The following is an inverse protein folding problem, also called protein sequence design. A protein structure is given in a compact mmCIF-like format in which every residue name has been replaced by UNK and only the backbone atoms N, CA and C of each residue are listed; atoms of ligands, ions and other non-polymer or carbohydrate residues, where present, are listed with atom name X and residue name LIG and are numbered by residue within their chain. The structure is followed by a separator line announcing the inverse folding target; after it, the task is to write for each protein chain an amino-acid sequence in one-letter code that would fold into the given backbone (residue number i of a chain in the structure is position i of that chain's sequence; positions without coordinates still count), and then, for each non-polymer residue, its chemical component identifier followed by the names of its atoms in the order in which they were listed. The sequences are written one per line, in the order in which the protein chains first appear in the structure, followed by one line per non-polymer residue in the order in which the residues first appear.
data_IF_253624443660
#
_entry.id   IF_253624443660
#
_cell.length_a   1.000
_cell.length_b   1.000
_cell.length_c   1.000
_cell.angle_alpha   90.00
_cell.angle_beta   90.00
_cell.angle_gamma   90.00
#
_symmetry.space_group_name_H-M   'P 1'
#
loop_
_entity.id
_entity.type
_entity.pdbx_description
1 polymer ?
#
# COMPACT_ATOMS: atom_id res chain seq x y z
N UNK A 1 13.27 27.89 -9.36
CA UNK A 1 12.08 28.12 -10.31
C UNK A 1 11.89 29.56 -10.25
N UNK A 2 11.08 30.22 -11.38
CA UNK A 2 10.79 31.94 -11.36
C UNK A 2 9.83 31.75 -10.28
N UNK A 3 9.91 32.94 -9.15
CA UNK A 3 8.73 33.00 -8.06
C UNK A 3 7.39 33.58 -8.72
N UNK A 4 6.63 32.66 -9.40
CA UNK A 4 5.33 33.17 -10.03
C UNK A 4 4.39 34.59 -8.94
N UNK A 5 4.55 34.14 -7.64
CA UNK A 5 4.02 35.59 -7.15
C UNK A 5 4.45 37.16 -7.32
N UNK A 6 5.82 36.70 -7.31
CA UNK A 6 7.03 38.36 -7.22
C UNK A 6 6.92 38.48 -9.13
N UNK A 7 6.61 37.11 -10.00
CA UNK A 7 6.32 38.04 -11.02
C UNK A 7 5.17 39.06 -11.61
N UNK A 8 3.84 38.51 -10.73
CA UNK A 8 2.76 38.64 -10.51
C UNK A 8 3.09 40.42 -10.08
N UNK A 9 3.46 40.32 -9.07
CA UNK A 9 3.79 41.39 -8.23
C UNK A 9 4.30 42.82 -8.84
N UNK A 10 5.18 42.42 -9.34
CA UNK A 10 6.30 43.06 -10.94
C UNK A 10 5.56 43.41 -11.79
N UNK A 11 4.85 42.82 -12.18
CA UNK A 11 3.52 43.30 -13.19
C UNK A 11 2.59 44.00 -12.74
N UNK A 12 2.01 44.09 -12.00
CA UNK A 12 1.14 45.14 -10.97
C UNK A 12 1.33 46.09 -10.36
N UNK A 13 2.86 46.46 -10.19
CA UNK A 13 3.89 47.73 -9.63
C UNK A 13 3.87 48.33 -10.88
N UNK A 14 4.66 47.95 -12.63
CA UNK A 14 4.71 48.51 -13.44
C UNK A 14 3.40 48.86 -14.37
N UNK A 15 1.83 48.34 -14.24
CA UNK A 15 0.74 48.63 -14.63
C UNK A 15 0.38 49.70 -13.60
N UNK A 16 0.42 49.84 -12.16
CA UNK A 16 0.16 50.79 -11.48
C UNK A 16 1.17 52.08 -11.58
N UNK A 17 2.05 52.29 -12.71
CA UNK A 17 3.28 53.37 -12.19
C UNK A 17 2.71 53.41 -14.31
N UNK A 18 1.97 52.79 -14.93
CA UNK A 18 1.74 53.26 -16.03
C UNK A 18 0.20 54.30 -15.69
N UNK A 19 -0.67 53.87 -14.94
CA UNK A 19 -1.94 53.97 -14.36
C UNK A 19 -2.13 55.17 -14.03
N UNK A 20 -0.54 55.89 -13.39
CA UNK A 20 0.01 56.81 -12.98
C UNK A 20 -0.11 58.27 -13.97
N UNK A 21 0.79 57.33 -14.88
CA UNK A 21 0.85 58.35 -16.05
C UNK A 21 -0.55 58.87 -16.71
N UNK A 22 -1.29 58.09 -16.59
CA UNK A 22 -2.25 58.62 -17.43
C UNK A 22 -3.15 59.29 -16.93
N UNK A 23 -3.57 58.95 -15.57
CA UNK A 23 -4.21 59.67 -14.61
C UNK A 23 -3.87 61.51 -14.49
N UNK A 24 -2.15 61.48 -14.53
CA UNK A 24 -1.53 62.88 -14.54
C UNK A 24 -1.98 63.43 -15.74
N UNK A 25 -1.65 63.04 -16.97
CA UNK A 25 -2.39 63.79 -18.29
C UNK A 25 -3.66 64.34 -18.02
N UNK A 26 -4.53 63.21 -17.58
CA UNK A 26 -5.93 63.32 -17.72
C UNK A 26 -6.03 64.19 -16.48
N UNK A 27 -5.53 64.55 -15.55
CA UNK A 27 -5.86 65.60 -14.80
C UNK A 27 -5.47 67.12 -14.96
N UNK A 28 -4.56 67.14 -15.72
CA UNK A 28 -3.99 68.65 -16.56
C UNK A 28 -4.90 68.65 -17.46
N UNK A 29 -5.79 67.61 -18.37
CA UNK A 29 -6.23 67.79 -19.41
C UNK A 29 -5.80 67.88 -20.51
N UNK A 30 -4.10 67.18 -20.51
CA UNK A 30 -3.64 67.69 -22.18
C UNK A 30 -3.45 66.00 -22.00
N UNK A 31 -2.33 66.36 -23.69
CA UNK A 31 -2.34 64.80 -24.29
C UNK A 31 -0.58 64.31 -23.62
N UNK A 32 -0.53 63.02 -23.40
CA UNK A 32 0.88 62.83 -22.83
C UNK A 32 2.04 63.27 -23.95
N UNK A 33 3.02 64.06 -22.83
CA UNK A 33 4.13 64.14 -23.40
C UNK A 33 5.06 63.44 -24.17
N UNK A 34 5.77 63.55 -24.92
CA UNK A 34 6.85 62.86 -26.09
C UNK A 34 7.38 61.85 -25.04
N UNK A 35 7.98 62.26 -23.81
CA UNK A 35 9.02 61.59 -22.78
C UNK A 35 7.76 60.80 -22.28
N UNK A 36 6.32 61.08 -21.85
CA UNK A 36 5.80 60.03 -20.76
C UNK A 36 5.31 59.04 -21.81
N UNK A 37 4.84 59.18 -23.25
CA UNK A 37 5.08 58.34 -24.18
C UNK A 37 5.53 57.37 -24.56
N UNK A 38 7.18 57.59 -24.47
CA UNK A 38 7.49 56.79 -24.30
C UNK A 38 7.79 55.70 -23.33
N UNK A 39 7.81 56.61 -22.20
CA UNK A 39 8.08 55.67 -21.03
C UNK A 39 6.72 54.41 -20.55
N UNK A 40 5.59 55.09 -21.54
CA UNK A 40 4.20 54.28 -21.65
C UNK A 40 4.43 52.85 -22.01
N UNK A 41 4.87 53.42 -23.82
CA UNK A 41 5.67 52.39 -24.83
C UNK A 41 6.19 51.21 -24.26
N UNK A 42 7.60 51.92 -23.65
CA UNK A 42 8.97 50.97 -22.77
C UNK A 42 8.28 49.97 -21.64
N UNK A 43 7.43 50.61 -20.96
CA UNK A 43 6.23 49.88 -19.71
C UNK A 43 5.28 48.86 -20.19
N UNK A 44 4.65 49.35 -21.23
CA UNK A 44 3.92 48.04 -22.02
C UNK A 44 4.92 47.01 -22.24
N UNK A 45 5.64 47.57 -23.33
CA UNK A 45 6.68 46.09 -23.61
C UNK A 45 7.01 45.14 -22.38
N UNK A 46 7.84 45.43 -21.29
CA UNK A 46 7.61 45.13 -19.99
C UNK A 46 6.53 43.90 -19.73
N UNK A 47 5.04 44.62 -19.44
CA UNK A 47 4.40 44.07 -19.23
C UNK A 47 4.20 43.34 -20.41
N UNK A 48 4.34 43.24 -21.55
CA UNK A 48 4.09 42.15 -22.37
C UNK A 48 5.22 40.96 -21.79
N UNK A 49 6.31 41.42 -22.08
CA UNK A 49 7.34 40.22 -21.31
C UNK A 49 7.08 39.54 -19.89
N UNK A 50 6.69 40.18 -19.26
CA UNK A 50 6.48 39.27 -17.89
C UNK A 50 4.99 38.76 -17.89
N UNK A 51 3.95 38.98 -18.25
CA UNK A 51 2.96 38.51 -19.18
C UNK A 51 3.46 37.20 -19.66
N UNK A 52 4.24 36.99 -20.84
CA UNK A 52 4.51 35.28 -21.42
C UNK A 52 5.44 35.17 -19.80
N UNK A 53 6.39 35.39 -19.69
CA UNK A 53 7.12 34.97 -18.52
C UNK A 53 6.05 34.08 -17.16
N UNK A 54 4.64 34.53 -17.31
CA UNK A 54 3.69 34.25 -16.08
C UNK A 54 3.04 33.00 -16.99
N UNK A 55 2.68 33.07 -18.18
CA UNK A 55 2.29 32.36 -18.71
C UNK A 55 3.43 30.55 -18.41
N UNK A 56 4.64 31.16 -19.05
CA UNK A 56 5.22 30.11 -18.79
C UNK A 56 5.03 29.47 -17.15
N UNK A 57 5.42 30.44 -16.58
CA UNK A 57 5.52 29.79 -15.33
C UNK A 57 4.38 29.12 -15.15
N UNK A 58 2.92 29.70 -15.41
CA UNK A 58 1.52 29.11 -15.54
C UNK A 58 1.63 27.35 -15.94
N UNK A 59 2.00 27.43 -17.21
CA UNK A 59 2.00 26.27 -17.68
C UNK A 59 2.98 25.13 -17.67
N UNK A 60 4.17 25.16 -16.40
CA UNK A 60 4.99 24.62 -16.06
C UNK A 60 5.02 24.14 -14.81
N UNK A 61 3.76 24.87 -14.21
CA UNK A 61 3.05 25.03 -12.85
C UNK A 61 1.55 24.09 -12.94
N UNK A 62 1.08 23.85 -13.91
CA UNK A 62 0.13 23.13 -14.25
C UNK A 62 0.09 21.71 -15.34
N UNK A 63 1.45 21.65 -15.72
CA UNK A 63 2.05 20.66 -16.72
C UNK A 63 2.86 19.65 -15.20
N UNK A 64 3.36 20.35 -13.91
CA UNK A 64 3.65 19.96 -12.88
C UNK A 64 2.51 19.19 -12.00
N UNK A 65 1.36 19.62 -11.80
CA UNK A 65 0.08 19.37 -11.46
C UNK A 65 -0.88 18.20 -12.06
N UNK A 66 -0.56 18.30 -13.69
CA UNK A 66 -0.97 17.59 -14.33
C UNK A 66 0.24 16.61 -14.38
N UNK A 67 1.37 16.32 -14.33
CA UNK A 67 2.49 14.92 -14.21
C UNK A 67 1.14 14.11 -13.65
N UNK A 68 1.08 13.15 -14.36
CA UNK A 68 0.79 12.21 -13.66
C UNK A 68 1.84 11.87 -12.65
N UNK A 69 1.18 11.39 -11.28
CA UNK A 69 1.18 11.95 -9.69
C UNK A 69 2.60 10.28 -10.12
N UNK A 70 3.66 10.61 -10.15
CA UNK A 70 4.47 9.76 -9.84
C UNK A 70 3.81 8.36 -8.81
N UNK A 71 3.74 7.74 -9.80
CA UNK A 71 2.98 6.75 -8.95
C UNK A 71 3.96 6.09 -8.18
N UNK A 72 4.04 6.04 -6.87
CA UNK A 72 4.57 5.88 -5.27
C UNK A 72 4.95 4.24 -5.47
N UNK A 73 4.60 3.69 -6.52
CA UNK A 73 5.31 2.56 -7.07
C UNK A 73 6.74 2.61 -7.99
N UNK A 74 7.54 3.35 -7.13
CA UNK A 74 8.59 3.80 -7.64
C UNK A 74 9.49 2.66 -8.13
N UNK A 75 9.65 2.58 -9.53
CA UNK A 75 10.20 1.89 -10.40
C UNK A 75 11.88 1.99 -9.95
N UNK A 76 11.36 0.35 -9.21
CA UNK A 76 12.72 0.00 -8.64
C UNK A 76 13.65 -0.09 -9.40
N UNK A 77 14.76 0.84 -8.85
CA UNK A 77 16.07 1.10 -9.91
C UNK A 77 16.43 -0.30 -10.38
N UNK A 78 16.50 -0.30 -11.71
CA UNK A 78 17.34 -1.44 -12.38
C UNK A 78 18.03 -1.99 -11.36
N UNK A 79 19.00 -1.36 -10.96
CA UNK A 79 19.81 -2.59 -9.83
C UNK A 79 18.99 -3.49 -9.13
N UNK A 80 18.13 -2.89 -8.85
CA UNK A 80 17.34 -3.63 -7.20
C UNK A 80 16.35 -5.09 -8.11
N UNK A 81 16.01 -4.92 -9.21
CA UNK A 81 15.03 -5.61 -9.86
C UNK A 81 15.91 -7.36 -10.01
N UNK A 82 17.34 -6.58 -9.96
CA UNK A 82 17.57 -8.34 -9.98
C UNK A 82 18.92 -8.77 -9.00
N UNK A 83 18.71 -8.45 -8.12
CA UNK A 83 19.15 -8.93 -6.49
C UNK A 83 19.07 -10.75 -6.31
N UNK A 84 20.37 -10.39 -6.19
CA UNK A 84 19.90 -12.50 -5.90
C UNK A 84 20.78 -12.39 -4.48
N UNK A 85 19.43 -13.19 -3.79
CA UNK A 85 20.36 -14.00 -1.85
C UNK A 85 21.06 -14.45 -2.03
N UNK A 86 21.55 -15.28 -3.41
CA UNK A 86 22.59 -16.24 -3.00
C UNK A 86 24.36 -15.34 -3.22
N UNK A 87 23.93 -14.42 -4.05
CA UNK A 87 25.52 -12.94 -3.87
C UNK A 87 25.21 -12.98 -2.88
N UNK A 88 24.31 -12.10 -1.90
CA UNK A 88 23.95 -10.88 -0.90
C UNK A 88 24.55 -11.92 0.23
N UNK A 89 24.22 -13.42 0.27
CA UNK A 89 24.53 -14.15 1.24
C UNK A 89 25.81 -14.92 1.17
N UNK A 90 26.18 -15.04 0.16
CA UNK A 90 28.08 -15.03 -0.33
C UNK A 90 28.78 -13.78 0.29
N UNK A 91 28.19 -13.07 0.11
CA UNK A 91 28.73 -11.49 0.20
C UNK A 91 29.01 -11.60 1.89
N UNK A 92 27.88 -11.58 2.69
CA UNK A 92 28.03 -11.57 4.15
C UNK A 92 29.15 -12.39 4.45
N UNK A 93 28.88 -14.16 4.32
CA UNK A 93 29.82 -15.29 4.43
C UNK A 93 31.20 -14.64 3.95
N UNK A 94 31.57 -13.65 2.98
CA UNK A 94 33.34 -13.43 2.94
C UNK A 94 33.49 -14.69 1.62
N UNK A 95 32.55 -15.16 0.83
CA UNK A 95 32.83 -15.66 -0.21
C UNK A 95 33.02 -14.96 -1.44
N UNK A 96 33.25 -15.49 -2.79
CA UNK A 96 33.61 -14.84 -4.08
C UNK A 96 31.95 -14.99 -4.28
N UNK A 97 31.68 -13.51 -4.58
CA UNK A 97 31.00 -12.40 -5.04
C UNK A 97 31.19 -11.33 -5.83
N UNK A 98 29.71 -10.54 -6.41
CA UNK A 98 30.56 -9.52 -6.88
C UNK A 98 29.82 -8.29 -5.95
N UNK A 99 30.76 -8.20 -4.90
CA UNK A 99 31.00 -7.05 -3.95
C UNK A 99 30.73 -5.84 -4.41
N UNK A 100 30.98 -5.10 -5.22
CA UNK A 100 30.75 -3.66 -5.76
C UNK A 100 29.35 -3.89 -6.07
N UNK A 101 29.00 -4.72 -6.61
CA UNK A 101 27.21 -4.61 -7.07
C UNK A 101 26.11 -5.04 -5.62
N UNK A 102 26.26 -6.13 -5.16
CA UNK A 102 25.69 -6.23 -3.21
C UNK A 102 26.01 -4.75 -2.57
N UNK A 103 26.95 -4.33 -2.83
CA UNK A 103 27.35 -3.07 -2.15
C UNK A 103 26.75 -1.98 -2.29
N UNK A 104 26.37 -1.46 -3.26
CA UNK A 104 25.90 -0.80 -3.95
C UNK A 104 24.01 -0.96 -4.18
N UNK A 105 23.55 -2.38 -4.01
CA UNK A 105 22.33 -2.50 -3.69
C UNK A 105 22.18 -2.53 -1.92
N UNK A 106 22.81 -2.70 -1.17
CA UNK A 106 22.62 -2.48 0.39
C UNK A 106 22.76 -1.34 0.47
N UNK A 107 23.20 -0.39 0.16
CA UNK A 107 23.43 1.10 0.37
C UNK A 107 22.06 1.43 -0.08
N UNK A 108 22.01 1.52 -1.03
CA UNK A 108 20.16 1.72 -1.28
C UNK A 108 19.26 1.87 -0.57
N UNK A 109 19.02 0.23 -0.19
CA UNK A 109 18.40 -0.69 0.45
C UNK A 109 18.16 0.00 1.87
N UNK A 110 19.70 0.35 2.27
CA UNK A 110 19.76 1.42 4.08
C UNK A 110 19.15 2.62 3.88
N UNK A 111 19.24 3.24 2.94
CA UNK A 111 18.39 4.62 2.73
C UNK A 111 17.56 4.60 2.41
N UNK A 112 16.72 3.50 1.81
CA UNK A 112 15.10 3.74 1.88
C UNK A 112 14.35 3.73 3.66
N UNK A 113 15.19 2.63 4.11
CA UNK A 113 14.71 1.79 5.35
C UNK A 113 15.61 2.81 6.46
N UNK A 114 16.26 3.81 6.19
CA UNK A 114 16.83 5.26 7.15
C UNK A 114 17.14 4.51 8.14
N UNK A 115 17.58 2.70 7.97
CA UNK A 115 18.91 2.65 9.17
C UNK A 115 19.41 0.98 8.91
N UNK A 116 21.08 0.80 9.51
CA UNK A 116 21.53 -0.20 8.84
C UNK A 116 20.81 -1.53 8.84
N UNK A 117 20.81 -2.60 8.22
CA UNK A 117 20.14 -3.87 8.54
C UNK A 117 21.07 -4.41 9.48
N UNK A 118 21.19 -5.32 10.46
CA UNK A 118 22.14 -6.10 11.19
C UNK A 118 22.45 -7.37 10.49
N UNK A 119 21.43 -7.68 9.22
CA UNK A 119 22.29 -8.84 8.39
C UNK A 119 22.19 -8.06 6.87
N UNK A 120 21.13 -8.30 6.16
CA UNK A 120 20.95 -7.91 5.00
C UNK A 120 19.80 -7.49 4.42
N UNK A 121 19.26 -6.54 3.58
CA UNK A 121 17.81 -5.74 3.14
C UNK A 121 17.75 -6.63 1.97
N UNK A 122 16.66 -7.31 1.56
CA UNK A 122 16.33 -7.69 0.42
C UNK A 122 14.60 -7.19 0.10
N UNK A 123 15.10 -6.16 -0.95
CA UNK A 123 13.77 -5.71 -1.53
C UNK A 123 12.48 -6.71 -1.46
N UNK A 124 11.28 -6.16 -0.41
CA UNK A 124 9.82 -6.98 -0.86
C UNK A 124 9.06 -6.38 -2.20
N UNK A 125 9.18 -5.56 -3.19
CA UNK A 125 8.94 -5.08 -4.23
C UNK A 125 9.81 -6.25 -5.25
N UNK A 126 11.17 -6.98 -5.12
CA UNK A 126 11.13 -7.90 -5.62
C UNK A 126 11.12 -9.17 -5.57
N UNK A 127 10.45 -9.49 -4.29
CA UNK A 127 9.78 -11.11 -4.14
C UNK A 127 8.21 -11.03 -4.97
N UNK A 128 7.54 -9.93 -5.38
CA UNK A 128 5.92 -10.14 -5.64
C UNK A 128 6.22 -10.59 -7.08
N UNK A 129 7.23 -10.16 -7.88
CA UNK A 129 7.68 -9.74 -9.42
C UNK A 129 7.77 -11.53 -9.59
N UNK A 130 6.74 -12.61 -10.34
CA UNK A 130 6.83 -13.49 -11.05
C UNK A 130 8.08 -13.59 -11.62
N UNK A 131 8.98 -14.58 -11.56
CA UNK A 131 10.40 -14.65 -12.47
C UNK A 131 9.98 -15.20 -13.68
N UNK A 132 9.77 -14.50 -14.47
CA UNK A 132 9.70 -15.50 -16.53
C UNK A 132 10.70 -15.50 -16.34
N UNK A 133 11.22 -17.44 -16.03
CA UNK A 133 12.12 -17.47 -16.49
C UNK A 133 12.54 -17.92 -18.23
N UNK A 134 13.49 -17.53 -18.77
CA UNK A 134 13.80 -17.32 -20.17
C UNK A 134 14.95 -18.38 -20.11
N UNK A 135 14.70 -19.28 -20.73
CA UNK A 135 15.12 -20.60 -21.06
C UNK A 135 16.15 -20.38 -22.26
N UNK A 136 17.53 -19.73 -21.90
CA UNK A 136 18.46 -19.94 -23.29
C UNK A 136 19.87 -20.91 -22.44
N UNK A 137 20.45 -22.07 -22.37
CA UNK A 137 21.84 -22.09 -23.22
C UNK A 137 22.31 -22.87 -22.31
N UNK A 138 22.63 -23.87 -22.50
CA UNK A 138 23.89 -25.08 -22.10
C UNK A 138 23.41 -26.31 -21.59
N UNK A 139 23.33 -27.61 -21.90
CA UNK A 139 23.09 -28.58 -21.54
C UNK A 139 24.63 -29.18 -21.31
N UNK A 140 25.36 -29.72 -20.64
CA UNK A 140 26.63 -30.47 -20.07
C UNK A 140 26.19 -31.14 -18.80
N UNK A 141 26.24 -32.51 -18.95
CA UNK A 141 26.58 -33.36 -18.46
C UNK A 141 26.44 -33.57 -17.27
N UNK A 142 25.64 -33.53 -16.26
CA UNK A 142 24.83 -34.36 -14.82
C UNK A 142 24.51 -35.31 -14.84
N UNK A 143 25.05 -36.23 -14.20
CA UNK A 143 24.19 -37.86 -13.82
C UNK A 143 23.89 -37.29 -12.54
N UNK A 144 21.97 -37.21 -12.29
CA UNK A 144 21.34 -36.61 -11.39
C UNK A 144 20.78 -35.18 -11.30
N UNK A 145 20.08 -34.79 -12.69
CA UNK A 145 20.04 -33.11 -12.93
C UNK A 145 19.05 -33.23 -11.94
N UNK A 146 18.85 -32.45 -10.95
CA UNK A 146 18.02 -31.94 -9.94
C UNK A 146 17.15 -30.98 -11.16
N UNK A 147 16.38 -31.10 -11.25
CA UNK A 147 14.99 -30.48 -12.02
C UNK A 147 14.34 -29.54 -11.73
N UNK A 148 14.50 -28.35 -11.43
CA UNK A 148 14.08 -27.23 -11.11
C UNK A 148 12.71 -26.92 -11.30
N UNK A 149 13.04 -26.69 -13.03
CA UNK A 149 11.91 -26.58 -13.91
C UNK A 149 10.63 -27.12 -13.43
N UNK A 150 10.58 -28.76 -12.95
CA UNK A 150 9.96 -29.72 -12.67
C UNK A 150 9.46 -29.57 -10.84
N UNK A 151 9.98 -28.24 -9.77
CA UNK A 151 9.56 -27.85 -8.77
C UNK A 151 8.26 -28.01 -8.64
N UNK A 152 7.81 -28.65 -8.04
CA UNK A 152 6.57 -28.27 -8.01
C UNK A 152 6.01 -27.89 -6.36
N UNK A 153 5.50 -26.34 -6.36
CA UNK A 153 5.37 -25.35 -5.21
C UNK A 153 4.46 -26.39 -4.17
N UNK A 154 3.99 -26.38 -3.07
CA UNK A 154 2.77 -26.59 -2.07
C UNK A 154 1.91 -25.75 -2.49
N UNK A 155 1.06 -26.11 -3.04
CA UNK A 155 -0.66 -25.51 -3.03
C UNK A 155 -0.76 -24.19 -1.55
N UNK A 156 -0.55 -23.13 -2.04
CA UNK A 156 -1.02 -22.48 -0.68
C UNK A 156 -2.00 -20.73 -1.34
N UNK A 157 -2.73 -20.57 -0.44
CA UNK A 157 -3.37 -19.06 -0.76
C UNK A 157 -2.90 -17.94 -1.30
N UNK A 158 -3.43 -17.11 -2.05
CA UNK A 158 -3.12 -16.05 -2.37
C UNK A 158 -3.64 -14.70 -1.19
N UNK A 159 -2.47 -13.93 -1.31
CA UNK A 159 -2.35 -12.96 -0.54
C UNK A 159 -3.71 -11.97 -1.23
N UNK A 160 -5.17 -11.55 -0.39
CA UNK A 160 -5.94 -10.66 -0.89
C UNK A 160 -5.83 -9.41 -0.19
N UNK A 161 -5.44 -9.04 0.95
CA UNK A 161 -5.48 -7.63 1.35
C UNK A 161 -5.10 -6.18 0.19
N UNK A 162 -3.95 -6.51 -0.21
CA UNK A 162 -3.37 -5.71 -0.96
C UNK A 162 -3.82 -5.58 -2.36
N UNK A 163 -4.73 -6.83 -2.78
CA UNK A 163 -5.30 -7.00 -3.60
C UNK A 163 -6.74 -6.48 -4.20
N UNK A 164 -7.13 -6.19 -2.93
CA UNK A 164 -8.69 -5.77 -2.52
C UNK A 164 -8.47 -4.18 -2.33
N UNK A 165 -7.11 -3.44 -2.50
CA UNK A 165 -6.97 -2.04 -2.43
C UNK A 165 -6.06 -1.61 -0.99
N UNK A 166 -6.17 -2.51 -0.06
CA UNK A 166 -4.95 -2.21 0.53
C UNK A 166 -3.76 -0.92 0.95
N UNK A 167 -4.35 0.15 1.98
CA UNK A 167 -3.15 1.07 1.33
C UNK A 167 -1.78 0.73 1.63
N UNK A 168 -0.44 0.89 1.84
CA UNK A 168 0.52 0.37 2.36
C UNK A 168 1.19 1.51 2.51
N UNK A 169 1.79 1.48 4.09
CA UNK A 169 2.54 3.04 3.99
C UNK A 169 4.28 2.10 4.30
N UNK A 170 4.99 3.11 3.63
CA UNK A 170 6.36 2.33 3.99
C UNK A 170 7.29 3.38 4.37
N UNK A 171 8.55 3.10 4.89
CA UNK A 171 9.32 4.00 5.14
C UNK A 171 9.24 4.67 6.80
N UNK A 172 8.28 3.89 7.41
CA UNK A 172 7.73 4.40 8.97
C UNK A 172 8.99 4.44 9.71
N UNK A 173 9.41 4.96 10.59
CA UNK A 173 10.15 5.73 12.08
C UNK A 173 8.93 5.71 12.95
N UNK A 174 9.58 4.87 14.52
CA UNK A 174 9.10 5.16 15.09
C UNK A 174 7.85 4.87 15.49
N UNK A 175 6.52 5.21 16.42
CA UNK A 175 4.69 5.34 16.27
C UNK A 175 4.62 6.06 15.49
N UNK A 176 3.61 5.91 14.63
CA UNK A 176 3.02 6.41 13.56
C UNK A 176 1.41 7.25 14.20
N UNK A 177 1.15 7.98 14.15
CA UNK A 177 -0.16 8.59 14.52
C UNK A 177 -1.21 9.33 13.27
N UNK A 178 -2.10 8.63 13.09
CA UNK A 178 -2.49 9.67 12.12
C UNK A 178 -3.99 9.65 12.59
N UNK A 179 -4.22 10.95 12.34
CA UNK A 179 -5.32 11.48 13.23
C UNK A 179 -6.81 11.06 12.08
N UNK A 180 -7.88 11.13 12.91
CA UNK A 180 -8.81 11.08 12.20
C UNK A 180 -10.17 11.72 13.00
N UNK A 181 -11.17 11.95 11.91
CA UNK A 181 -12.30 13.25 12.54
C UNK A 181 -13.26 12.05 12.77
N UNK A 182 -13.99 12.20 14.19
CA UNK A 182 -15.07 11.00 14.78
C UNK A 182 -16.26 11.67 14.96
N UNK A 183 -16.33 12.84 14.91
CA UNK A 183 -17.79 14.16 14.40
C UNK A 183 -17.10 15.36 14.07
N UNK A 184 -18.60 15.42 13.48
CA UNK A 184 -18.45 17.03 12.73
C UNK A 184 -19.35 17.25 13.39
N UNK A 185 -19.04 19.20 13.33
CA UNK A 185 -19.99 20.32 14.22
C UNK A 185 -21.23 20.25 13.73
N UNK A 186 -22.57 20.71 14.42
CA UNK A 186 -23.65 20.54 13.90
C UNK A 186 -24.32 21.65 13.11
N UNK A 187 -24.66 21.60 11.81
CA UNK A 187 -24.94 22.91 10.86
C UNK A 187 -26.37 22.25 10.72
N UNK A 188 -27.73 23.58 10.95
CA UNK A 188 -28.47 23.94 10.69
C UNK A 188 -28.76 25.29 9.96
N UNK A 189 -30.20 24.69 9.28
CA UNK A 189 -31.06 26.32 9.28
C UNK A 189 -31.42 27.16 10.41
N UNK A 190 -31.60 28.24 10.31
CA UNK A 190 -31.90 28.65 11.65
C UNK A 190 -32.61 29.55 11.27
N UNK A 191 -34.02 30.60 11.83
CA UNK A 191 -35.05 31.49 11.97
C UNK A 191 -33.84 32.74 12.06
N UNK A 192 -34.66 34.05 11.44
CA UNK A 192 -34.49 35.28 11.72
C UNK A 192 -34.03 35.79 13.24
N UNK A 193 -32.84 35.90 13.62
CA UNK A 193 -32.89 35.89 15.42
C UNK A 193 -32.47 35.23 16.13
N UNK A 194 -32.40 34.22 15.76
CA UNK A 194 -32.39 32.52 16.51
C UNK A 194 -31.06 32.06 16.50
N UNK A 195 -30.45 31.66 17.76
CA UNK A 195 -29.11 31.21 17.87
C UNK A 195 -28.26 30.07 16.69
N UNK A 196 -27.49 29.91 15.86
CA UNK A 196 -26.46 29.35 15.09
C UNK A 196 -26.63 27.64 16.10
N UNK A 197 -26.78 26.42 15.79
CA UNK A 197 -26.64 25.46 16.67
C UNK A 197 -25.07 25.25 16.50
N UNK A 198 -24.83 25.10 17.79
CA UNK A 198 -23.12 25.13 18.37
C UNK A 198 -22.51 23.76 18.44
N UNK A 199 -21.67 22.88 17.90
CA UNK A 199 -21.16 21.70 17.91
C UNK A 199 -19.37 21.83 17.61
N UNK A 200 -18.70 20.93 18.33
CA UNK A 200 -17.35 20.74 18.06
C UNK A 200 -17.08 19.67 17.40
N UNK A 201 -16.11 19.85 16.41
CA UNK A 201 -15.28 18.53 15.82
C UNK A 201 -14.48 17.86 16.76
N UNK A 202 -14.74 16.57 16.82
CA UNK A 202 -14.45 15.56 17.74
C UNK A 202 -13.08 14.68 16.31
N UNK A 203 -12.07 14.59 17.20
CA UNK A 203 -11.19 14.07 16.50
C UNK A 203 -10.27 12.64 17.34
N UNK A 204 -9.49 11.73 17.00
CA UNK A 204 -9.65 10.49 17.53
C UNK A 204 -8.17 10.20 16.89
N UNK A 205 -7.30 9.02 16.94
CA UNK A 205 -6.04 9.02 16.36
C UNK A 205 -6.14 7.59 16.41
N UNK A 206 -5.47 7.12 14.95
CA UNK A 206 -5.33 5.69 15.01
C UNK A 206 -3.45 5.78 14.98
N UNK A 207 -3.04 4.34 15.81
CA UNK A 207 -1.74 4.58 16.39
C UNK A 207 -1.18 3.10 15.69
N UNK A 208 -0.17 2.85 15.02
CA UNK A 208 0.38 1.76 14.21
C UNK A 208 1.69 1.96 15.06
N UNK A 209 2.26 0.59 15.51
CA UNK A 209 3.31 0.64 16.00
C UNK A 209 4.17 -0.63 15.92
N UNK A 210 5.62 -0.78 15.89
CA UNK A 210 5.89 -1.76 14.81
C UNK A 210 6.10 -3.20 15.70
N UNK A 211 5.15 -4.03 14.93
CA UNK A 211 5.12 -5.52 15.45
C UNK A 211 6.54 -6.28 14.50
N UNK A 212 6.89 -7.39 15.10
CA UNK A 212 8.27 -8.19 14.47
C UNK A 212 7.46 -9.11 13.77
N UNK A 213 7.46 -9.70 12.24
CA UNK A 213 6.71 -10.85 11.73
C UNK A 213 8.25 -11.56 11.16
N UNK A 214 8.20 -12.90 11.66
CA UNK A 214 9.70 -13.87 11.00
C UNK A 214 9.55 -15.24 11.30
N UNK A 215 10.63 -15.79 10.05
CA UNK A 215 10.59 -17.24 10.27
C UNK A 215 12.32 -17.59 10.18
N UNK A 216 12.97 -18.45 11.28
CA UNK A 216 14.00 -18.98 10.75
C UNK A 216 14.12 -20.37 10.07
N UNK A 217 15.28 -20.33 9.12
CA UNK A 217 15.10 -21.67 8.31
C UNK A 217 16.14 -22.31 8.37
N UNK A 218 16.84 -23.77 9.10
CA UNK A 218 18.30 -24.17 8.94
C UNK A 218 18.75 -24.83 7.27
N UNK A 219 19.66 -24.40 6.78
CA UNK A 219 20.10 -25.13 5.82
C UNK A 219 21.17 -25.56 5.69
N UNK A 220 22.00 -27.06 5.18
CA UNK A 220 23.04 -27.27 5.38
C UNK A 220 24.08 -27.03 4.14
N UNK A 221 24.99 -26.73 5.22
CA UNK A 221 26.35 -26.12 4.27
C UNK A 221 26.32 -26.89 3.06
N UNK A 222 26.40 -28.24 3.00
CA UNK A 222 26.72 -29.05 1.42
C UNK A 222 25.07 -28.83 0.61
N UNK A 223 24.37 -28.28 1.24
CA UNK A 223 23.09 -27.84 0.21
C UNK A 223 23.58 -26.63 -0.53
N UNK A 224 24.07 -25.86 0.13
CA UNK A 224 24.06 -24.38 -0.32
C UNK A 224 25.48 -24.78 -1.37
N UNK A 225 26.42 -25.80 -0.85
CA UNK A 225 27.70 -25.99 -2.12
C UNK A 225 27.07 -26.19 -3.57
N UNK A 226 26.30 -27.31 -3.36
CA UNK A 226 25.28 -28.09 -4.08
C UNK A 226 24.53 -27.51 -5.14
N UNK A 227 23.94 -25.96 -4.65
CA UNK A 227 22.56 -25.54 -4.77
C UNK A 227 22.96 -24.84 -6.25
N UNK A 228 22.55 -25.43 -7.35
CA UNK A 228 22.60 -24.37 -8.36
C UNK A 228 21.92 -22.95 -8.37
N UNK A 229 21.61 -21.78 -9.12
CA UNK A 229 20.85 -20.61 -8.58
C UNK A 229 19.72 -20.40 -8.86
N UNK A 230 18.83 -21.86 -8.80
CA UNK A 230 17.95 -22.44 -9.36
C UNK A 230 17.05 -22.25 -7.44
N UNK A 231 17.71 -23.22 -6.54
CA UNK A 231 17.69 -22.75 -5.32
C UNK A 231 17.46 -22.26 -4.49
N UNK A 232 18.35 -21.34 -4.98
CA UNK A 232 17.87 -20.24 -3.92
C UNK A 232 16.73 -18.65 -4.90
N UNK A 233 16.36 -19.04 -6.10
CA UNK A 233 15.22 -18.80 -6.34
C UNK A 233 13.79 -19.56 -5.55
N UNK A 234 13.91 -21.12 -5.24
CA UNK A 234 13.35 -21.55 -4.44
C UNK A 234 13.11 -21.17 -3.15
N UNK A 235 14.24 -20.63 -2.19
CA UNK A 235 14.06 -20.88 -1.19
C UNK A 235 13.43 -19.12 -0.91
N UNK A 236 13.62 -18.19 -1.82
CA UNK A 236 13.33 -16.65 -2.06
C UNK A 236 12.18 -17.03 -2.00
N UNK A 237 11.06 -17.65 -3.00
CA UNK A 237 10.13 -17.53 -3.61
C UNK A 237 9.07 -17.73 -2.05
N UNK A 238 9.28 -19.21 -1.00
CA UNK A 238 8.86 -20.06 -0.13
C UNK A 238 8.89 -18.45 0.69
N UNK A 239 10.12 -18.21 1.38
CA UNK A 239 10.26 -17.32 2.17
C UNK A 239 9.16 -15.77 1.98
N UNK A 240 8.98 -15.72 0.67
CA UNK A 240 8.65 -14.07 0.59
C UNK A 240 7.12 -14.86 0.54
N UNK A 241 6.75 -15.89 0.09
CA UNK A 241 5.32 -16.26 0.35
C UNK A 241 4.63 -16.80 2.14
N UNK A 242 4.89 -17.07 2.57
CA UNK A 242 5.26 -17.70 3.78
C UNK A 242 4.77 -16.26 4.68
N UNK A 243 5.92 -15.50 4.55
CA UNK A 243 5.76 -14.12 5.29
C UNK A 243 4.64 -13.19 4.90
N UNK A 244 4.63 -13.22 3.19
CA UNK A 244 3.28 -12.04 2.90
C UNK A 244 1.77 -12.84 3.34
N UNK A 245 1.79 -14.60 3.48
CA UNK A 245 0.55 -14.87 3.81
C UNK A 245 0.23 -14.56 5.52
N UNK A 246 1.91 -15.23 6.27
CA UNK A 246 0.88 -14.77 7.61
C UNK A 246 0.81 -13.33 7.92
N UNK A 247 1.13 -12.26 7.15
CA UNK A 247 0.90 -10.89 7.27
C UNK A 247 -0.50 -11.11 6.78
N UNK A 248 -1.03 -11.43 5.53
CA UNK A 248 -2.46 -11.11 5.18
C UNK A 248 -3.77 -11.58 6.02
N UNK A 249 -2.80 -12.87 6.56
CA UNK A 249 -3.55 -13.69 7.59
C UNK A 249 -3.88 -12.88 9.29
N UNK A 250 -2.68 -12.42 9.69
CA UNK A 250 -2.77 -11.22 10.81
C UNK A 250 -3.54 -9.96 10.34
N UNK A 251 -3.83 -9.24 9.38
CA UNK A 251 -4.12 -7.93 8.86
C UNK A 251 -5.98 -8.45 8.80
N UNK A 252 -6.51 -9.91 8.50
CA UNK A 252 -7.48 -10.38 8.62
C UNK A 252 -7.88 -10.84 10.04
N UNK A 253 -7.16 -11.42 10.34
CA UNK A 253 -7.35 -12.04 12.31
C UNK A 253 -6.18 -11.90 13.14
N UNK A 254 -5.83 -10.90 13.11
CA UNK A 254 -4.67 -10.91 14.32
C UNK A 254 -5.34 -10.44 15.66
N UNK A 255 -5.32 -10.88 16.83
CA UNK A 255 -5.65 -11.13 18.01
C UNK A 255 -5.87 -9.31 18.46
N UNK A 256 -4.72 -8.76 18.06
CA UNK A 256 -4.12 -7.17 18.86
C UNK A 256 -3.82 -7.78 20.61
N UNK A 257 -2.71 -8.81 20.52
CA UNK A 257 -2.72 -9.33 22.10
C UNK A 257 -1.28 -9.60 22.16
N UNK A 258 -0.49 -9.25 22.83
CA UNK A 258 1.31 -9.11 22.96
C UNK A 258 1.75 -8.93 21.05
N UNK A 259 2.16 -9.44 21.24
CA UNK A 259 3.28 -9.59 18.99
C UNK A 259 2.41 -9.27 18.38
N UNK A 260 1.32 -9.66 18.53
CA UNK A 260 0.73 -9.74 17.38
C UNK A 260 -0.55 -8.82 17.10
N UNK A 261 -0.59 -8.14 15.88
CA UNK A 261 -1.20 -6.92 15.55
C UNK A 261 -2.56 -7.06 15.40
N UNK A 262 -3.81 -6.05 15.24
CA UNK A 262 -5.12 -6.41 15.51
C UNK A 262 -5.33 -6.30 14.07
N UNK A 263 -5.98 -7.40 13.61
CA UNK A 263 -6.91 -7.77 12.40
C UNK A 263 -8.40 -7.02 12.45
N UNK A 264 -8.29 -7.16 11.01
CA UNK A 264 -10.05 -6.39 10.64
C UNK A 264 -11.25 -6.89 11.28
N UNK A 265 -11.14 -8.07 11.76
CA UNK A 265 -12.39 -8.97 12.09
C UNK A 265 -12.27 -8.55 13.77
N UNK A 266 -11.20 -8.30 14.30
CA UNK A 266 -10.50 -8.42 15.90
C UNK A 266 -11.33 -6.78 16.05
N UNK A 267 -11.48 -6.25 15.18
CA UNK A 267 -11.74 -4.31 15.79
C UNK A 267 -13.12 -3.89 16.04
N UNK A 268 -13.01 -3.86 17.46
CA UNK A 268 -14.62 -3.74 17.88
C UNK A 268 -15.14 -2.46 17.76
N UNK A 269 -14.79 -1.40 16.70
CA UNK A 269 -15.57 -0.40 16.23
C UNK A 269 -15.93 -1.01 14.71
N UNK A 270 -15.95 -2.03 14.11
CA UNK A 270 -16.10 -2.44 12.83
C UNK A 270 -17.54 -2.85 13.22
N UNK A 271 -18.62 -2.33 12.33
CA UNK A 271 -20.26 -2.94 12.23
C UNK A 271 -20.50 -4.35 12.20
N UNK A 272 -21.63 -5.12 12.50
CA UNK A 272 -21.48 -6.21 12.61
C UNK A 272 -22.73 -6.42 12.18
N UNK A 273 -22.97 -7.59 11.11
CA UNK A 273 -24.35 -7.46 10.87
C UNK A 273 -24.78 -9.28 10.83
N UNK A 274 -25.32 -9.61 11.58
CA UNK A 274 -25.77 -11.14 11.77
C UNK A 274 -26.68 -11.78 10.53
N UNK A 275 -25.67 -13.47 10.22
CA UNK A 275 -26.64 -14.02 9.41
C UNK A 275 -27.38 -13.99 9.66
N UNK A 276 -28.46 -13.83 8.23
CA UNK A 276 -29.67 -13.72 7.82
C UNK A 276 -30.03 -15.12 7.65
N UNK A 277 -31.40 -15.42 6.77
CA UNK A 277 -31.47 -16.85 7.00
C UNK A 277 -30.97 -17.56 5.27
N UNK A 278 -30.55 -16.78 4.74
CA UNK A 278 -29.65 -16.66 3.61
C UNK A 278 -28.45 -15.70 3.19
N UNK A 279 -27.51 -16.27 2.40
CA UNK A 279 -26.33 -15.63 2.16
C UNK A 279 -27.10 -14.21 1.19
N UNK A 280 -27.65 -14.56 0.60
CA UNK A 280 -28.29 -13.45 -0.49
C UNK A 280 -28.69 -11.88 0.08
N UNK A 281 -28.92 -12.56 1.30
CA UNK A 281 -30.16 -11.49 2.23
C UNK A 281 -28.84 -10.83 3.14
N UNK A 282 -28.01 -11.27 3.56
CA UNK A 282 -27.16 -11.20 4.45
C UNK A 282 -25.97 -10.02 3.86
N UNK A 283 -25.52 -10.62 2.58
CA UNK A 283 -24.60 -9.59 1.72
C UNK A 283 -25.86 -8.62 1.49
N UNK A 284 -26.92 -8.23 1.18
CA UNK A 284 -27.57 -7.16 0.77
C UNK A 284 -27.89 -6.23 2.17
N UNK A 285 -27.69 -6.72 3.25
CA UNK A 285 -27.77 -6.19 4.62
C UNK A 285 -26.47 -5.48 5.02
N UNK A 286 -25.21 -6.26 4.42
CA UNK A 286 -24.17 -5.54 4.85
C UNK A 286 -23.73 -4.24 3.45
N UNK A 287 -24.46 -4.77 2.49
CA UNK A 287 -24.68 -3.46 1.60
C UNK A 287 -25.02 -2.30 2.46
N UNK A 288 -26.14 -2.17 2.37
CA UNK A 288 -27.15 -1.35 3.54
C UNK A 288 -26.35 -0.63 4.53
N UNK A 289 -25.79 -1.56 4.98
CA UNK A 289 -25.10 -1.21 6.67
C UNK A 289 -23.69 -0.09 6.13
N UNK A 290 -23.32 -0.50 5.11
CA UNK A 290 -22.03 0.42 4.24
C UNK A 290 -22.62 1.19 3.96
N UNK A 291 -23.72 1.53 3.02
CA UNK A 291 -24.63 2.85 2.30
C UNK A 291 -25.44 3.18 3.19
N UNK A 292 -25.44 2.97 4.45
CA UNK A 292 -25.90 4.16 5.91
C UNK A 292 -24.81 4.83 6.37
N UNK A 293 -23.75 4.45 6.21
CA UNK A 293 -22.10 5.30 6.70
C UNK A 293 -21.63 5.59 5.42
N UNK A 294 -22.34 5.73 4.16
CA UNK A 294 -21.46 6.74 3.25
C UNK A 294 -20.40 6.37 3.20
N UNK A 295 -20.02 4.96 2.77
CA UNK A 295 -18.92 4.57 2.19
C UNK A 295 -19.02 4.77 0.88
N UNK A 296 -17.70 4.85 0.53
CA UNK A 296 -17.35 5.12 -1.02
C UNK A 296 -17.04 4.34 -2.32
N UNK A 297 -16.79 4.38 -3.25
CA UNK A 297 -17.56 3.47 -4.51
C UNK A 297 -16.47 2.59 -4.66
N UNK A 298 -15.39 2.39 -3.75
CA UNK A 298 -14.11 1.29 -3.85
C UNK A 298 -14.43 0.39 -3.27
N UNK A 299 -15.54 -0.79 -2.98
CA UNK A 299 -16.16 -1.66 -2.08
C UNK A 299 -15.52 -2.64 -3.15
N UNK A 300 -16.00 -3.91 -1.70
CA UNK A 300 -15.85 -5.66 -2.25
C UNK A 300 -15.54 -5.95 -0.76
N UNK A 301 -16.50 -7.61 -1.44
CA UNK A 301 -16.78 -8.72 -0.58
C UNK A 301 -15.38 -9.35 -0.14
N UNK A 302 -14.55 -9.71 0.81
CA UNK A 302 -13.76 -10.67 1.26
C UNK A 302 -14.45 -12.17 2.20
N UNK A 303 -13.90 -13.00 1.77
CA UNK A 303 -14.73 -13.80 2.49
C UNK A 303 -14.07 -15.04 2.12
N UNK A 304 -14.13 -16.55 3.03
CA UNK A 304 -13.85 -17.61 2.62
C UNK A 304 -13.80 -18.76 1.84
N UNK A 305 -13.21 -19.36 1.10
CA UNK A 305 -13.56 -20.15 -0.23
C UNK A 305 -14.93 -21.41 0.03
N UNK A 306 -15.30 -21.40 1.80
CA UNK A 306 -16.40 -21.95 1.87
C UNK A 306 -17.81 -21.29 1.46
N UNK A 307 -17.41 -19.79 2.09
CA UNK A 307 -18.71 -19.23 1.35
C UNK A 307 -18.20 -18.72 0.06
N UNK A 308 -17.98 -19.10 -0.46
CA UNK A 308 -17.57 -19.14 -2.51
C UNK A 308 -17.96 -20.29 -2.46
N UNK A 309 -18.01 -21.18 -1.86
CA UNK A 309 -18.77 -22.69 -2.48
C UNK A 309 -20.06 -23.25 -1.85
N UNK A 310 -21.16 -22.17 -0.81
CA UNK A 310 -22.29 -22.33 -0.74
C UNK A 310 -22.79 -20.96 -1.78
N UNK A 311 -22.14 -19.66 -2.35
CA UNK A 311 -22.62 -19.15 -3.06
C UNK A 311 -22.92 -19.79 -4.48
N UNK A 312 -22.00 -20.31 -4.90
CA UNK A 312 -22.43 -21.31 -6.22
C UNK A 312 -22.97 -22.52 -6.30
N UNK A 313 -23.36 -22.81 -4.80
CA UNK A 313 -24.72 -24.13 -4.98
C UNK A 313 -26.08 -23.21 -4.61
N UNK A 314 -26.02 -22.21 -4.00
CA UNK A 314 -27.22 -21.13 -4.18
C UNK A 314 -28.35 -21.13 -5.14
N UNK A 315 -29.44 -21.65 -5.13
CA UNK A 315 -30.41 -21.54 -6.26
C UNK A 315 -31.37 -20.56 -6.29
N UNK A 316 -32.16 -20.46 -7.15
CA UNK A 316 -33.56 -19.29 -7.04
C UNK A 316 -34.55 -20.41 -6.49
N UNK A 317 -35.69 -19.98 -6.55
CA UNK A 317 -36.88 -20.93 -6.19
C UNK A 317 -37.36 -21.75 -7.30
N UNK A 318 -36.92 -21.66 -8.19
CA UNK A 318 -37.08 -22.06 -9.69
C UNK A 318 -36.20 -23.57 -10.07
N UNK A 319 -35.02 -23.53 -8.29
CA UNK A 319 -33.77 -24.15 -8.93
C UNK A 319 -32.40 -24.13 -9.62
N UNK A 320 -32.36 -23.07 -10.15
CA UNK A 320 -31.51 -22.56 -11.47
C UNK A 320 -30.29 -21.51 -10.55
N UNK A 321 -29.05 -21.76 -10.67
CA UNK A 321 -27.88 -21.31 -9.59
C UNK A 321 -28.06 -19.74 -10.13
N UNK A 322 -28.25 -19.26 -9.16
CA UNK A 322 -27.94 -18.19 -9.17
C UNK A 322 -26.58 -17.18 -9.54
N UNK A 323 -25.65 -17.81 -9.14
CA UNK A 323 -24.36 -17.91 -9.40
C UNK A 323 -23.56 -16.12 -8.17
N UNK A 324 -22.54 -16.34 -8.66
CA UNK A 324 -21.39 -15.91 -7.49
C UNK A 324 -21.83 -14.30 -7.79
N UNK A 325 -22.09 -13.73 -9.10
CA UNK A 325 -22.42 -12.18 -9.37
C UNK A 325 -23.57 -11.66 -8.62
N UNK A 326 -24.55 -12.36 -9.03
CA UNK A 326 -26.01 -12.21 -8.05
C UNK A 326 -26.03 -12.47 -6.79
N UNK A 327 -25.42 -13.25 -5.85
CA UNK A 327 -25.27 -13.31 -4.69
C UNK A 327 -24.67 -11.90 -3.86
N UNK A 328 -23.45 -11.76 -4.54
CA UNK A 328 -22.43 -10.51 -3.90
C UNK A 328 -23.28 -8.97 -5.01
N UNK A 329 -24.41 -9.35 -5.12
CA UNK A 329 -25.25 -8.02 -6.01
C UNK A 329 -23.78 -7.44 -7.11
N UNK A 330 -23.04 -7.74 -7.66
CA UNK A 330 -22.37 -7.50 -8.84
C UNK A 330 -21.04 -6.60 -8.11
N UNK A 331 -20.92 -6.48 -6.89
CA UNK A 331 -19.71 -5.99 -6.23
C UNK A 331 -18.66 -6.72 -6.06
N UNK A 332 -17.55 -6.33 -6.49
CA UNK A 332 -15.91 -6.90 -6.31
C UNK A 332 -15.99 -7.93 -5.36
N UNK A 333 -15.35 -9.35 -5.53
CA UNK A 333 -15.47 -10.26 -4.58
C UNK A 333 -13.78 -11.43 -4.63
N UNK A 334 -13.22 -11.45 -3.45
CA UNK A 334 -11.86 -12.16 -3.36
C UNK A 334 -12.49 -13.44 -2.30
N UNK A 335 -11.89 -14.07 -2.85
CA UNK A 335 -11.94 -15.37 -1.35
C UNK A 335 -10.79 -16.00 -1.42
N UNK A 336 -10.63 -16.22 0.03
CA UNK A 336 -8.81 -17.03 0.19
C UNK A 336 -9.14 -17.94 1.84
N UNK A 337 -8.28 -18.94 1.67
CA UNK A 337 -7.98 -19.60 2.88
C UNK A 337 -7.62 -19.18 4.56
N UNK A 338 -6.72 -17.64 3.93
CA UNK A 338 -6.27 -17.14 5.10
C UNK A 338 -7.28 -16.25 5.54
N UNK A 339 -8.91 -16.22 5.49
CA UNK A 339 -10.01 -15.81 6.41
C UNK A 339 -10.40 -17.23 7.29
N UNK A 340 -10.13 -16.82 8.49
CA UNK A 340 -10.48 -17.94 9.34
C UNK A 340 -11.86 -18.24 8.87
N UNK A 341 -12.19 -19.75 9.32
CA UNK A 341 -13.44 -20.59 8.75
C UNK A 341 -13.80 -21.50 10.54
N UNK A 342 -13.72 -20.87 11.59
CA UNK A 342 -13.58 -21.64 12.77
C UNK A 342 -13.68 -20.28 13.82
N UNK A 343 -14.68 -19.62 13.39
CA UNK A 343 -15.22 -18.40 14.48
C UNK A 343 -16.52 -18.91 14.89
N UNK A 344 -16.97 -18.32 15.68
CA UNK A 344 -18.41 -18.67 16.89
C UNK A 344 -18.03 -19.42 18.06
N UNK A 345 -18.70 -19.45 18.55
CA UNK A 345 -18.62 -21.07 19.69
C UNK A 345 -18.60 -22.46 19.15
N UNK A 346 -18.54 -22.77 18.11
CA UNK A 346 -18.84 -23.49 17.77
C UNK A 346 -17.68 -24.45 16.64
N UNK A 347 -16.86 -23.48 16.43
CA UNK A 347 -15.55 -23.45 15.51
C UNK A 347 -16.19 -23.74 13.98
N UNK A 348 -17.63 -23.01 13.50
CA UNK A 348 -17.76 -23.53 12.42
C UNK A 348 -18.47 -22.69 11.32
N UNK A 349 -17.88 -20.95 11.50
CA UNK A 349 -18.31 -19.65 11.15
C UNK A 349 -16.98 -18.67 10.40
N UNK A 350 -17.51 -18.59 9.22
CA UNK A 350 -17.01 -17.83 8.32
C UNK A 350 -16.89 -16.61 8.22
N UNK A 351 -15.65 -16.35 7.96
CA UNK A 351 -15.45 -14.75 7.55
C UNK A 351 -16.13 -14.18 6.28
N UNK A 352 -16.59 -13.36 6.66
CA UNK A 352 -17.48 -12.22 5.24
C UNK A 352 -17.18 -11.08 6.02
N UNK A 353 -16.25 -10.14 5.09
CA UNK A 353 -16.34 -8.62 5.50
C UNK A 353 -16.79 -8.11 4.09
N UNK A 354 -17.31 -6.83 4.46
CA UNK A 354 -17.71 -6.41 3.09
C UNK A 354 -17.04 -4.52 3.49
N UNK A 355 -16.51 -3.83 2.63
CA UNK A 355 -16.18 -2.76 2.41
C UNK A 355 -15.42 -2.10 1.80
N UNK A 356 -14.77 -0.68 2.47
CA UNK A 356 -13.48 0.14 1.01
C UNK A 356 -12.13 -0.06 1.95
N UNK A 357 -11.64 -1.28 1.02
CA UNK A 357 -10.30 -1.62 1.69
C UNK A 357 -8.96 -0.81 1.68
N UNK A 358 -9.55 0.27 1.05
CA UNK A 358 -8.50 1.61 0.71
C UNK A 358 -8.22 2.22 2.11
N UNK A 359 -8.46 2.09 3.04
CA UNK A 359 -9.11 2.73 4.41
C UNK A 359 -8.64 1.68 5.32
N UNK A 360 -8.06 0.48 4.79
CA UNK A 360 -7.07 -0.60 6.08
C UNK A 360 -6.04 0.05 5.31
N UNK A 361 -5.09 0.25 6.52
CA UNK A 361 -3.62 0.90 6.11
C UNK A 361 -2.48 -0.41 7.14
N UNK A 362 -1.55 -0.58 5.94
CA UNK A 362 -0.59 -1.69 6.39
C UNK A 362 0.47 -0.87 6.95
N UNK A 363 1.11 -0.47 8.26
CA UNK A 363 2.11 -0.07 8.04
C UNK A 363 3.67 -1.25 8.12
N UNK A 364 4.59 -0.25 7.38
CA UNK A 364 5.83 -1.10 7.02
C UNK A 364 7.31 0.06 7.39
N UNK A 365 7.74 -0.46 8.30
CA UNK A 365 8.61 -0.48 9.34
C UNK A 365 9.92 -0.86 8.09
N UNK A 366 9.90 -2.09 8.06
CA UNK A 366 11.53 -2.28 7.55
C UNK A 366 10.85 -3.57 6.53
N UNK A 367 11.38 -3.82 5.45
CA UNK A 367 11.21 -4.82 4.43
C UNK A 367 11.83 -5.95 5.00
N UNK A 368 12.17 -6.84 4.50
CA UNK A 368 12.28 -8.46 4.83
C UNK A 368 13.72 -7.95 5.35
N UNK A 369 14.26 -8.41 6.22
CA UNK A 369 15.63 -8.09 6.65
C UNK A 369 16.37 -9.94 6.83
N UNK A 370 16.85 -10.84 6.43
CA UNK A 370 17.56 -11.57 5.95
C UNK A 370 18.86 -11.58 7.00
N UNK A 371 19.09 -12.06 7.97
CA UNK A 371 20.28 -12.47 8.66
C UNK A 371 20.78 -14.09 8.54
N UNK A 372 21.75 -14.26 8.38
CA UNK A 372 22.27 -15.41 7.68
C UNK A 372 23.61 -15.67 8.79
N UNK A 373 23.27 -16.86 9.43
CA UNK A 373 24.25 -17.00 10.82
C UNK A 373 24.74 -18.58 10.53
N UNK A 374 26.13 -18.57 10.45
CA UNK A 374 26.71 -19.88 10.41
C UNK A 374 27.44 -20.36 11.89
N UNK A 375 27.03 -19.37 12.69
CA UNK A 375 27.88 -19.63 14.13
C UNK A 375 27.06 -19.64 14.94
N UNK A 376 25.70 -19.72 15.04
CA UNK A 376 24.51 -20.22 15.73
C UNK A 376 24.86 -21.58 16.66
N UNK A 377 25.17 -21.76 17.81
CA UNK A 377 25.05 -23.20 18.68
C UNK A 377 24.92 -24.34 17.80
N UNK A 378 23.70 -24.46 17.59
CA UNK A 378 22.62 -25.92 17.04
C UNK A 378 23.43 -26.27 16.04
N UNK A 379 23.80 -24.73 15.10
CA UNK A 379 24.12 -25.07 13.46
C UNK A 379 25.99 -25.07 13.45
N UNK A 380 26.10 -24.80 14.39
CA UNK A 380 27.69 -24.37 14.34
C UNK A 380 28.23 -26.21 14.65
N UNK A 381 27.77 -26.86 15.39
CA UNK A 381 28.34 -28.59 15.23
C UNK A 381 27.78 -29.10 14.31
N UNK A 382 26.59 -29.39 13.35
CA UNK A 382 26.05 -29.44 12.25
C UNK A 382 27.17 -29.50 10.93
N UNK A 383 27.37 -28.06 11.12
CA UNK A 383 28.25 -27.30 9.90
C UNK A 383 27.23 -26.78 9.23
N UNK A 384 25.51 -26.64 9.80
CA UNK A 384 24.79 -26.02 9.07
C UNK A 384 24.44 -24.56 9.00
N UNK A 385 23.95 -23.91 7.97
CA UNK A 385 23.56 -22.32 8.23
C UNK A 385 21.84 -21.87 8.65
N UNK A 386 21.87 -21.20 9.57
CA UNK A 386 20.40 -20.88 9.82
C UNK A 386 20.51 -19.42 9.06
N UNK A 387 19.43 -19.54 8.45
CA UNK A 387 18.90 -17.91 7.73
C UNK A 387 17.53 -17.33 8.90
N UNK A 388 17.81 -16.66 8.99
CA UNK A 388 16.55 -15.27 9.57
C UNK A 388 16.31 -14.65 8.79
N UNK A 389 14.91 -14.92 8.73
CA UNK A 389 13.98 -13.71 7.83
C UNK A 389 12.96 -13.28 8.46
N UNK A 390 13.24 -11.40 8.91
CA UNK A 390 12.52 -10.84 9.62
C UNK A 390 11.60 -9.53 9.05
N UNK A 391 10.39 -9.21 9.01
CA UNK A 391 9.73 -8.10 8.64
C UNK A 391 9.31 -7.35 9.96
N UNK A 392 8.68 -6.08 9.63
CA UNK A 392 8.00 -5.23 10.96
C UNK A 392 7.09 -4.46 10.18
N UNK A 393 6.14 -5.09 10.40
CA UNK A 393 4.64 -4.34 9.89
C UNK A 393 3.47 -4.09 11.20
N UNK A 394 2.61 -3.50 10.68
CA UNK A 394 1.47 -3.11 12.07
C UNK A 394 0.27 -3.06 10.95
N UNK A 395 -1.13 -3.09 11.37
CA UNK A 395 -2.25 -2.84 10.28
C UNK A 395 -2.96 -1.13 11.28
N UNK A 396 -4.21 -1.01 10.81
CA UNK A 396 -4.85 -0.14 11.42
C UNK A 396 -5.94 0.35 10.49
N UNK A 397 -7.15 0.48 10.74
CA UNK A 397 -8.43 0.68 10.10
C UNK A 397 -8.43 2.80 10.28
N UNK A 398 -8.64 3.02 9.12
CA UNK A 398 -8.90 4.64 9.13
C UNK A 398 -10.50 4.79 9.17
N UNK A 399 -11.06 4.05 9.26
CA UNK A 399 -11.91 4.62 9.30
C UNK A 399 -13.14 2.89 9.45
N UNK A 400 -13.43 2.76 10.47
CA UNK A 400 -14.06 1.48 11.36
C UNK A 400 -15.38 1.74 10.28
N UNK A 401 -16.53 1.97 10.37
CA UNK A 401 -17.51 2.46 9.28
C UNK A 401 -17.61 2.10 8.25
N UNK A 402 -16.20 2.30 7.49
CA UNK A 402 -15.78 1.98 6.17
C UNK A 402 -15.79 0.30 6.20
N UNK A 403 -16.22 -0.74 6.80
CA UNK A 403 -16.10 -1.79 6.87
C UNK A 403 -17.30 -2.54 7.64
N UNK A 404 -17.94 -3.54 7.21
CA UNK A 404 -18.78 -4.27 8.01
C UNK A 404 -18.32 -5.86 7.80
N UNK A 405 -18.66 -6.51 9.40
CA UNK A 405 -18.45 -7.87 9.17
C UNK A 405 -19.19 -8.71 9.73
N UNK A 406 -19.85 -9.84 8.56
CA UNK A 406 -20.92 -10.58 9.23
C UNK A 406 -20.24 -11.83 10.11
N UNK A 407 -21.43 -12.10 11.04
CA UNK A 407 -21.53 -12.93 12.31
C UNK A 407 -21.82 -13.96 12.15
N UNK A 408 -22.16 -15.52 12.52
CA UNK A 408 -23.08 -16.74 12.39
C UNK A 408 -23.13 -17.07 10.34
N UNK A 409 -21.85 -16.77 9.90
CA UNK A 409 -21.77 -17.03 8.44
C UNK A 409 -21.54 -18.78 8.66
N UNK A 410 -22.51 -20.05 8.77
CA UNK A 410 -22.25 -21.02 8.86
C UNK A 410 -22.48 -21.98 7.34
N UNK A 411 -21.28 -23.08 6.88
CA UNK A 411 -21.28 -23.64 5.57
C UNK A 411 -21.83 -24.60 5.89
N UNK A 412 -23.21 -24.73 5.38
CA UNK A 412 -23.75 -26.65 5.71
C UNK A 412 -23.62 -27.11 4.39
#
# INVERSE_FOLDING_TARGET
MPNLPALREKRAAKRDALDAIIKTAEADNRDLTETEAKTFDDGRAEIRSLDQQIQRAEFLAEDERHAPAETIHGDVEPEIRNQSISETIRWKMGEPCDRAKVEREQAFLERRAGHKAQGVFIALETMERRATQTTTGSAAIVPDSFRPDLFTSALTASTVMQAMGATVLTGLTGNVVIPRETGSPSVGWVAEDAALPTGNATFDNVTLTPHHVGAITELSRQLLQQSSPAVDGIIRQMLSRNIALEIDRAALNGSGVGAVPRGLLNDPDVDTVPFATDLFTTTADMIAAADLANVAASRGFLGTNGVKGVAAKTKDGEGRPLGLAAIFHGERTQFTNQAPSNLGEDDDEHALIYGDFSDFLIGVWSQLDILVNPFAETAYSKGNVLIRAMATVDFGVRRPASFVKASGVTVA
#
